data_IF_508054964583
#
_entry.id   IF_508054964583
#
_cell.length_a   1.000
_cell.length_b   1.000
_cell.length_c   1.000
_cell.angle_alpha   90.00
_cell.angle_beta   90.00
_cell.angle_gamma   90.00
#
_symmetry.space_group_name_H-M   'P 1'
#
loop_
_entity.id
_entity.type
_entity.pdbx_description
1 polymer ?
#
# COMPACT_ATOMS: atom_id res chain seq x y z
N UNK A 1 -10.28 20.29 -23.93
CA UNK A 1 -9.48 21.41 -25.66
C UNK A 1 -9.04 20.23 -26.05
N UNK A 2 -9.33 19.73 -27.62
CA UNK A 2 -8.85 18.73 -28.58
C UNK A 2 -6.99 19.82 -29.08
N UNK A 3 -6.25 19.49 -29.57
CA UNK A 3 -5.20 20.13 -30.13
C UNK A 3 -4.13 21.10 -29.51
N UNK A 4 -3.47 20.42 -28.23
CA UNK A 4 -2.50 21.41 -27.64
C UNK A 4 -1.37 20.71 -27.77
N UNK A 5 -0.31 21.18 -28.74
CA UNK A 5 0.76 20.70 -28.94
C UNK A 5 2.26 20.66 -28.00
N UNK A 6 1.88 21.23 -26.37
CA UNK A 6 2.56 21.30 -25.47
C UNK A 6 1.68 20.61 -23.93
N UNK A 7 2.60 19.89 -23.62
CA UNK A 7 2.22 19.11 -22.32
C UNK A 7 1.62 17.82 -22.47
N UNK A 8 0.80 16.89 -21.27
CA UNK A 8 0.52 15.85 -21.42
C UNK A 8 -1.24 16.23 -22.06
N UNK A 9 -1.58 15.38 -23.18
CA UNK A 9 -2.79 15.57 -23.55
C UNK A 9 -4.07 15.04 -22.73
N UNK A 10 -3.47 14.34 -21.49
CA UNK A 10 -4.90 14.13 -20.30
C UNK A 10 -5.13 14.88 -19.62
N UNK A 11 -6.90 14.86 -19.63
CA UNK A 11 -7.92 15.55 -19.05
C UNK A 11 -8.67 14.68 -18.15
N UNK A 12 -9.08 14.89 -17.33
CA UNK A 12 -10.68 14.52 -16.43
C UNK A 12 -11.54 15.14 -16.51
N UNK A 13 -12.30 14.40 -17.24
CA UNK A 13 -14.09 14.74 -17.73
C UNK A 13 -14.17 15.89 -16.40
N UNK A 14 -15.60 16.19 -16.80
CA UNK A 14 -16.52 17.22 -15.46
C UNK A 14 -15.74 18.86 -15.26
N UNK A 15 -14.84 19.56 -16.39
CA UNK A 15 -14.08 20.59 -16.37
C UNK A 15 -13.16 20.82 -15.57
N UNK A 16 -12.74 21.92 -15.18
CA UNK A 16 -11.84 22.13 -13.99
C UNK A 16 -11.84 22.54 -12.62
N UNK A 17 -13.25 22.56 -12.73
CA UNK A 17 -14.06 22.63 -10.90
C UNK A 17 -12.88 21.52 -9.90
N UNK A 18 -12.96 20.08 -10.49
CA UNK A 18 -12.97 18.83 -9.30
C UNK A 18 -11.08 19.18 -8.99
N UNK A 19 -10.59 20.22 -10.11
CA UNK A 19 -8.99 20.15 -9.99
C UNK A 19 -8.75 21.34 -9.05
N UNK A 20 -9.32 21.86 -8.92
CA UNK A 20 -9.35 23.10 -7.36
C UNK A 20 -10.04 22.55 -6.58
N UNK A 21 -11.00 22.24 -6.55
CA UNK A 21 -11.73 22.11 -4.83
C UNK A 21 -11.23 20.34 -4.45
N UNK A 22 -11.17 19.31 -5.18
CA UNK A 22 -10.22 18.12 -4.63
C UNK A 22 -9.36 18.45 -3.94
N UNK A 23 -8.86 18.13 -2.55
CA UNK A 23 -7.90 17.88 -1.71
C UNK A 23 -7.01 17.16 -1.70
N UNK A 24 -6.95 15.77 -2.72
CA UNK A 24 -6.32 15.23 -3.29
C UNK A 24 -6.68 14.80 -4.26
N UNK A 25 -5.76 14.63 -5.05
CA UNK A 25 -5.70 13.66 -6.45
C UNK A 25 -4.60 12.75 -6.47
N UNK A 26 -4.94 11.67 -6.96
CA UNK A 26 -4.07 10.14 -7.49
C UNK A 26 -4.46 10.20 -8.78
N UNK A 27 -3.43 9.88 -9.59
CA UNK A 27 -3.10 8.94 -10.88
C UNK A 27 -3.17 7.81 -10.66
N UNK A 28 -3.79 6.90 -11.38
CA UNK A 28 -3.62 5.29 -11.08
C UNK A 28 -3.34 4.82 -12.26
N UNK A 29 -2.18 4.18 -12.57
CA UNK A 29 -1.41 3.63 -13.83
C UNK A 29 -1.45 2.39 -13.70
N UNK A 30 -1.60 1.76 -14.37
CA UNK A 30 -1.21 0.13 -14.67
C UNK A 30 0.34 0.28 -15.33
N UNK A 31 1.38 -0.35 -14.57
CA UNK A 31 2.84 -0.62 -15.05
C UNK A 31 3.17 -1.69 -15.57
N UNK A 32 2.38 -3.25 -15.18
CA UNK A 32 3.12 -4.35 -15.14
C UNK A 32 1.92 -5.40 -15.32
N UNK A 33 2.14 -6.39 -15.68
CA UNK A 33 0.92 -7.78 -15.05
C UNK A 33 2.36 -8.27 -14.25
N UNK A 34 1.35 -8.88 -13.23
CA UNK A 34 2.10 -9.96 -12.46
C UNK A 34 1.65 -11.42 -12.85
N UNK A 35 2.55 -12.34 -12.84
CA UNK A 35 2.21 -13.88 -13.78
C UNK A 35 2.70 -14.55 -12.53
N UNK A 36 2.64 -15.60 -12.62
CA UNK A 36 2.22 -16.81 -11.69
C UNK A 36 2.70 -18.22 -12.88
N UNK A 37 4.11 -18.70 -13.30
CA UNK A 37 4.22 -19.06 -14.31
C UNK A 37 3.85 -18.99 -15.35
N UNK A 38 2.42 -19.72 -16.37
CA UNK A 38 1.87 -18.96 -17.46
C UNK A 38 0.69 -18.45 -17.20
N UNK A 39 -0.08 -18.34 -15.95
CA UNK A 39 -1.15 -17.46 -15.18
C UNK A 39 -1.33 -16.00 -14.87
N UNK A 40 -1.69 -15.05 -15.81
CA UNK A 40 -1.57 -13.54 -15.25
C UNK A 40 -2.75 -13.44 -13.71
N UNK A 41 -1.73 -13.78 -12.55
CA UNK A 41 -2.52 -13.69 -11.61
C UNK A 41 -2.98 -12.00 -11.50
N UNK A 42 -2.52 -11.16 -11.22
CA UNK A 42 -2.74 -9.74 -11.48
C UNK A 42 -1.81 -8.84 -12.30
N UNK A 43 -2.09 -7.64 -11.64
CA UNK A 43 -1.45 -6.16 -12.50
C UNK A 43 -0.63 -5.38 -11.22
N UNK A 44 0.55 -4.99 -11.66
CA UNK A 44 1.25 -4.00 -10.95
C UNK A 44 0.88 -2.60 -11.02
N UNK A 45 -0.03 -1.76 -10.21
CA UNK A 45 -0.49 -0.37 -10.29
C UNK A 45 0.45 0.48 -9.97
N UNK A 46 0.40 1.22 -10.37
CA UNK A 46 1.27 2.59 -9.71
C UNK A 46 0.70 3.81 -9.66
N UNK A 47 0.47 4.05 -8.22
CA UNK A 47 -0.36 5.45 -7.90
C UNK A 47 0.56 6.58 -7.55
N UNK A 48 0.71 7.86 -8.20
CA UNK A 48 1.21 9.02 -8.06
C UNK A 48 0.38 10.17 -7.70
N UNK A 49 0.55 10.60 -6.50
CA UNK A 49 -0.08 11.73 -5.89
C UNK A 49 0.16 13.35 -6.67
N UNK A 50 -0.63 13.30 -7.47
CA UNK A 50 -0.58 14.59 -8.64
C UNK A 50 -0.80 16.06 -7.60
N UNK A 51 -1.95 16.07 -6.72
CA UNK A 51 -2.35 17.39 -5.84
C UNK A 51 -1.97 16.38 -4.39
N UNK A 52 -1.70 17.09 -3.21
CA UNK A 52 -2.30 17.22 -2.05
C UNK A 52 -2.12 18.42 -1.11
N UNK A 53 -2.98 18.61 -0.34
CA UNK A 53 -3.44 19.57 0.10
C UNK A 53 -2.43 19.56 1.74
N UNK A 54 -2.86 18.37 2.27
CA UNK A 54 -2.66 17.66 3.69
C UNK A 54 -0.79 17.42 3.61
N UNK A 55 -0.37 17.00 2.85
CA UNK A 55 0.80 15.94 3.25
C UNK A 55 1.52 16.82 1.84
N UNK A 56 2.76 16.23 1.93
CA UNK A 56 4.20 17.05 0.21
C UNK A 56 3.13 16.05 -0.67
N UNK A 57 3.19 17.07 -1.90
CA UNK A 57 2.66 16.07 -3.28
C UNK A 57 3.33 15.22 -3.47
N UNK A 58 3.56 14.62 -5.02
CA UNK A 58 3.92 13.99 -5.77
C UNK A 58 4.97 13.02 -5.38
N UNK A 59 4.26 12.23 -4.15
CA UNK A 59 4.76 10.72 -3.82
C UNK A 59 4.50 9.79 -4.74
N UNK A 60 5.04 8.70 -5.04
CA UNK A 60 4.47 7.51 -5.99
C UNK A 60 4.46 6.12 -4.96
N UNK A 61 2.92 5.51 -4.81
CA UNK A 61 2.56 4.39 -4.50
C UNK A 61 2.89 3.28 -5.36
N UNK A 62 3.71 2.44 -5.58
CA UNK A 62 3.50 1.14 -6.03
C UNK A 62 2.56 -0.02 -5.47
N UNK A 63 1.89 -0.54 -6.36
CA UNK A 63 1.46 -2.18 -5.46
C UNK A 63 1.06 -2.88 -5.92
N UNK A 64 0.78 -4.15 -6.14
CA UNK A 64 0.00 -5.39 -6.42
C UNK A 64 -0.99 -5.32 -6.21
N UNK A 65 -2.33 -5.25 -7.65
CA UNK A 65 -3.45 -6.10 -7.44
C UNK A 65 -3.95 -6.90 -7.93
N UNK A 66 -4.51 -8.10 -7.02
CA UNK A 66 -4.49 -9.56 -7.44
C UNK A 66 -6.09 -9.67 -8.33
N UNK A 67 -6.41 -10.06 -9.16
CA UNK A 67 -7.72 -11.01 -10.09
C UNK A 67 -8.45 -11.22 -8.48
N UNK A 68 -8.67 -11.69 -8.08
CA UNK A 68 -9.51 -12.38 -7.16
C UNK A 68 -9.21 -11.89 -5.69
N UNK A 69 -8.86 -11.15 -5.01
CA UNK A 69 -8.70 -10.36 -3.77
C UNK A 69 -8.62 -9.07 -4.13
N UNK A 70 -8.33 -8.29 -5.17
CA UNK A 70 -8.17 -6.89 -4.92
C UNK A 70 -6.30 -6.72 -4.86
N UNK A 71 -6.35 -5.28 -3.56
CA UNK A 71 -4.72 -4.79 -3.30
C UNK A 71 -4.68 -5.55 -2.33
N UNK A 72 -3.31 -5.85 -2.78
CA UNK A 72 -2.69 -7.49 -1.58
C UNK A 72 -1.79 -7.02 -0.83
N UNK A 73 -2.08 -6.42 0.46
CA UNK A 73 -1.46 -6.06 1.46
C UNK A 73 -0.45 -6.50 1.91
N UNK A 74 -0.59 -7.68 1.76
CA UNK A 74 0.76 -8.82 2.55
C UNK A 74 2.10 -8.79 1.36
N UNK A 75 1.56 -8.36 0.10
CA UNK A 75 2.58 -8.26 -0.82
C UNK A 75 2.98 -6.77 -1.09
N UNK A 76 2.60 -5.94 -0.25
CA UNK A 76 2.90 -4.53 -0.04
C UNK A 76 3.78 -4.21 1.04
N UNK A 77 3.25 -4.89 2.44
CA UNK A 77 3.80 -5.09 3.51
C UNK A 77 5.81 -5.66 3.25
N UNK A 78 5.26 -6.89 2.36
CA UNK A 78 7.05 -7.52 2.12
C UNK A 78 8.01 -6.46 1.83
N UNK A 79 7.36 -5.88 0.20
CA UNK A 79 8.07 -4.94 -0.26
C UNK A 79 8.70 -3.79 0.72
N UNK A 80 7.69 -3.29 1.72
CA UNK A 80 7.86 -2.16 2.39
C UNK A 80 9.33 -2.43 3.40
N UNK A 81 9.08 -3.70 3.99
CA UNK A 81 9.60 -4.67 4.67
C UNK A 81 11.46 -4.47 3.94
N UNK A 82 11.61 -5.26 2.76
CA UNK A 82 12.56 -5.42 1.84
C UNK A 82 13.45 -4.06 2.20
N UNK A 83 12.63 -2.79 1.39
CA UNK A 83 13.26 -1.51 1.23
C UNK A 83 13.48 -1.06 2.91
N UNK A 84 12.75 -0.65 4.08
CA UNK A 84 13.50 -0.48 5.07
C UNK A 84 14.67 -1.79 5.92
N UNK A 85 14.86 -2.83 5.23
CA UNK A 85 15.89 -3.81 5.48
C UNK A 85 15.03 -4.27 7.23
N UNK A 86 13.87 -4.37 7.31
CA UNK A 86 13.02 -5.03 8.02
C UNK A 86 13.40 -6.67 8.02
N UNK A 87 12.93 -7.00 6.63
CA UNK A 87 12.90 -8.41 5.93
C UNK A 87 14.20 -8.13 5.45
N UNK A 88 14.19 -9.60 5.59
CA UNK A 88 16.03 -10.00 5.31
C UNK A 88 15.39 -11.02 3.92
N UNK A 89 16.19 -10.98 3.02
CA UNK A 89 15.97 -11.72 1.71
C UNK A 89 17.36 -12.45 1.42
N UNK A 90 17.51 -13.97 1.49
CA UNK A 90 18.44 -14.50 1.29
C UNK A 90 18.01 -15.36 -0.18
N UNK A 91 18.70 -14.80 -1.30
CA UNK A 91 18.28 -15.31 -2.28
C UNK A 91 16.66 -15.24 -2.71
N UNK A 92 16.34 -17.10 -2.53
CA UNK A 92 14.89 -16.89 -2.83
C UNK A 92 14.05 -17.06 -1.26
N UNK A 93 14.70 -16.80 -0.68
CA UNK A 93 14.30 -16.97 1.10
C UNK A 93 13.84 -15.41 1.50
N UNK A 94 12.72 -15.35 2.02
CA UNK A 94 12.53 -14.27 2.86
C UNK A 94 12.28 -14.43 4.52
N UNK A 95 13.15 -13.60 5.36
CA UNK A 95 13.18 -14.01 6.65
C UNK A 95 12.48 -12.70 7.20
N UNK A 96 11.88 -12.54 8.62
CA UNK A 96 11.66 -11.64 9.29
C UNK A 96 12.76 -12.05 10.85
N UNK A 97 13.55 -11.39 11.30
CA UNK A 97 14.70 -11.80 12.52
C UNK A 97 14.45 -13.08 12.53
N UNK A 98 14.53 -14.11 13.07
CA UNK A 98 14.87 -15.74 13.28
C UNK A 98 13.77 -16.02 12.41
N UNK A 99 12.52 -15.83 12.05
CA UNK A 99 11.36 -16.63 11.53
C UNK A 99 11.24 -16.57 9.90
N UNK A 100 11.26 -17.45 9.51
CA UNK A 100 11.08 -18.23 8.02
C UNK A 100 10.11 -18.03 7.29
N UNK A 101 9.59 -16.51 6.63
CA UNK A 101 8.55 -16.54 5.89
C UNK A 101 8.05 -17.45 4.71
N UNK A 102 9.22 -17.76 3.93
CA UNK A 102 8.40 -18.76 2.80
C UNK A 102 10.20 -18.40 1.65
N UNK A 103 9.75 -19.41 0.54
CA UNK A 103 10.35 -19.40 -0.11
C UNK A 103 9.55 -18.64 -1.42
N UNK A 104 10.28 -16.96 -2.01
CA UNK A 104 9.16 -16.70 -2.77
C UNK A 104 8.14 -16.20 -2.18
N UNK A 105 7.97 -14.43 -3.14
CA UNK A 105 6.42 -13.85 -2.78
C UNK A 105 5.65 -14.12 -2.29
N UNK A 106 5.21 -15.08 -3.39
CA UNK A 106 3.61 -16.01 -3.25
C UNK A 106 3.65 -16.41 -1.92
N UNK A 107 4.34 -17.71 -1.44
CA UNK A 107 4.61 -18.20 -0.10
C UNK A 107 4.49 -17.11 1.08
N UNK A 108 5.06 -16.63 0.57
CA UNK A 108 5.64 -15.27 2.48
C UNK A 108 4.15 -15.08 1.99
N UNK A 109 3.66 -13.71 1.28
CA UNK A 109 2.09 -13.43 1.43
C UNK A 109 1.47 -14.81 1.91
N UNK A 110 1.05 -15.79 1.12
CA UNK A 110 0.36 -16.66 2.13
C UNK A 110 0.62 -16.55 3.77
N UNK A 111 1.77 -17.07 4.05
CA UNK A 111 2.12 -17.29 5.52
C UNK A 111 2.08 -16.25 6.09
N UNK A 112 1.60 -14.74 6.08
CA UNK A 112 0.95 -13.53 6.30
C UNK A 112 -0.40 -13.45 6.48
N UNK A 113 -0.84 -13.87 5.21
CA UNK A 113 -2.38 -13.72 5.60
C UNK A 113 -2.75 -15.12 6.16
N UNK A 114 -2.19 -15.95 6.57
CA UNK A 114 -2.40 -17.11 7.56
C UNK A 114 -1.98 -16.60 9.47
N UNK A 115 -0.74 -15.82 9.20
CA UNK A 115 -0.62 -15.15 10.42
C UNK A 115 -0.68 -13.58 10.41
N UNK A 116 -1.99 -13.38 10.99
CA UNK A 116 -2.04 -12.15 11.01
C UNK A 116 -1.23 -11.34 12.72
N UNK A 117 -0.95 -11.75 13.46
CA UNK A 117 -0.27 -11.39 14.55
C UNK A 117 1.36 -10.91 13.70
N UNK A 118 1.88 -11.73 13.06
CA UNK A 118 3.50 -11.98 12.41
C UNK A 118 3.24 -10.33 11.14
N UNK A 119 2.14 -10.39 10.73
CA UNK A 119 1.94 -9.48 9.99
C UNK A 119 1.69 -7.54 10.46
N UNK A 120 0.97 -7.82 11.60
CA UNK A 120 0.99 -6.74 12.50
C UNK A 120 2.59 -6.33 13.22
N UNK A 121 2.64 -7.03 13.18
CA UNK A 121 4.12 -6.76 14.22
C UNK A 121 5.28 -6.31 12.93
N UNK A 122 5.04 -6.49 11.59
CA UNK A 122 6.50 -6.50 10.80
C UNK A 122 5.73 -4.71 10.23
N UNK A 123 4.21 -4.39 10.26
CA UNK A 123 3.71 -3.13 9.97
C UNK A 123 3.87 -2.59 11.25
N UNK A 124 4.19 -2.87 12.41
CA UNK A 124 4.53 -1.56 13.35
C UNK A 124 5.95 -0.95 13.50
N UNK A 125 6.88 -2.14 13.09
CA UNK A 125 8.67 -1.71 12.65
C UNK A 125 8.24 -0.94 11.45
N UNK A 126 7.85 -1.08 10.18
CA UNK A 126 7.77 -0.54 9.02
C UNK A 126 6.94 0.97 9.28
N UNK A 127 5.82 1.16 9.99
CA UNK A 127 5.25 2.32 10.63
C UNK A 127 6.39 3.58 11.49
N UNK A 128 7.18 2.58 12.59
CA UNK A 128 7.89 3.19 13.26
C UNK A 128 9.06 3.60 12.42
N UNK A 129 9.78 2.83 11.39
CA UNK A 129 11.02 2.98 10.87
C UNK A 129 10.50 4.56 9.88
N UNK A 130 9.30 3.87 9.18
CA UNK A 130 8.84 5.46 8.17
C UNK A 130 8.44 6.63 9.20
N UNK A 131 8.80 6.69 10.80
CA UNK A 131 9.01 8.14 11.12
C UNK A 131 7.31 8.18 11.77
N UNK A 132 6.47 7.34 11.50
CA UNK A 132 4.58 7.44 11.03
C UNK A 132 3.92 7.18 12.69
N UNK A 133 5.38 7.36 13.81
CA UNK A 133 4.90 6.97 15.51
C UNK A 133 3.42 7.02 15.54
N UNK A 134 3.18 8.49 15.25
CA UNK A 134 1.37 9.16 15.71
C UNK A 134 0.81 8.43 15.38
N UNK A 135 0.68 7.39 14.18
CA UNK A 135 -0.19 6.76 13.69
C UNK A 135 -0.43 5.12 14.36
N UNK A 136 0.68 4.77 15.07
CA UNK A 136 0.62 3.60 16.24
C UNK A 136 -0.20 3.95 17.09
N UNK A 137 0.04 5.46 17.69
CA UNK A 137 -0.80 5.79 18.99
C UNK A 137 -2.12 5.83 18.88
N UNK A 138 -2.72 6.20 17.65
CA UNK A 138 -4.09 6.21 17.23
C UNK A 138 -5.18 4.92 17.56
N UNK A 139 -4.26 4.44 17.40
CA UNK A 139 -5.25 2.47 17.70
C UNK A 139 -5.79 2.14 18.96
N UNK A 140 -4.90 2.86 20.05
CA UNK A 140 -5.42 2.42 21.37
C UNK A 140 -6.46 3.37 22.09
N UNK A 141 -7.08 3.71 21.51
CA UNK A 141 -8.46 4.34 21.77
C UNK A 141 -9.83 3.65 20.93
N UNK A 142 -9.87 2.24 21.69
CA UNK A 142 -11.05 1.97 21.92
C UNK A 142 -11.72 2.18 22.81
N UNK A 143 -13.08 2.94 22.64
CA UNK A 143 -14.39 3.08 22.80
C UNK A 143 -14.55 3.43 24.87
N UNK A 144 -14.92 4.25 25.21
CA UNK A 144 -15.42 4.64 26.43
C UNK A 144 -16.90 4.89 26.77
N UNK A 145 -17.57 3.86 25.40
CA UNK A 145 -18.58 3.98 25.87
C UNK A 145 -19.86 2.53 25.52
N UNK A 146 -19.68 1.85 27.06
CA UNK A 146 -20.16 1.21 27.84
C UNK A 146 -20.32 1.51 29.30
N UNK A 147 -21.09 2.41 29.76
CA UNK A 147 -21.98 2.01 31.08
C UNK A 147 -23.00 3.92 31.28
N UNK A 148 -24.00 4.18 30.54
CA UNK A 148 -25.12 4.72 31.08
C UNK A 148 -26.00 3.63 31.14
N UNK A 149 -25.59 2.73 32.29
CA UNK A 149 -26.72 1.87 33.20
C UNK A 149 -27.72 3.34 33.89
N UNK A 150 -29.12 3.42 34.19
CA UNK A 150 -30.22 3.37 34.34
C UNK A 150 -29.83 4.03 35.98
N UNK A 151 -29.72 5.39 36.65
CA UNK A 151 -30.98 5.78 37.58
C UNK A 151 -31.61 7.23 37.20
#
# INVERSE_FOLDING_TARGET
KIGVMFGSPETTPGGRALKFYSSCRIDVRRIGQLKDGEEVVGQRVRAKIVKNKVAPPFRVAEFDMMHSTGISYEGDLIDLGLEQKIIGRTGAWFRFGEQQLGQGKEKARLFLKENTQVADEIKEKILAAGGFDDLLTAKGSEDPDEDISDE
#
